data_IF_032934732239
#
_entry.id   IF_032934732239
#
_cell.length_a   1.000
_cell.length_b   1.000
_cell.length_c   1.000
_cell.angle_alpha   90.00
_cell.angle_beta   90.00
_cell.angle_gamma   90.00
#
_symmetry.space_group_name_H-M   'P 1'
#
loop_
_entity.id
_entity.type
_entity.pdbx_description
1 polymer ?
#
# COMPACT_ATOMS: atom_id res chain seq x y z
N UNK A 1 -8.53 13.81 -12.96
CA UNK A 1 -7.93 12.36 -11.82
C UNK A 1 -7.70 12.71 -10.69
N UNK A 2 -8.35 11.56 -9.98
CA UNK A 2 -8.79 11.31 -8.49
C UNK A 2 -7.41 11.24 -8.03
N UNK A 3 -7.58 12.10 -6.56
CA UNK A 3 -6.20 11.47 -6.07
C UNK A 3 -6.65 10.18 -4.74
N UNK A 4 -5.98 9.17 -4.83
CA UNK A 4 -6.72 7.64 -3.57
C UNK A 4 -5.60 7.91 -2.88
N UNK A 5 -5.84 7.85 -1.46
CA UNK A 5 -5.31 7.41 -0.15
C UNK A 5 -6.29 6.73 0.13
N UNK A 6 -5.11 5.42 0.73
CA UNK A 6 -5.34 4.10 1.75
C UNK A 6 -5.12 4.22 2.90
N UNK A 7 -5.88 4.41 4.21
CA UNK A 7 -5.82 4.47 5.51
C UNK A 7 -6.45 3.46 6.09
N UNK A 8 -5.63 2.73 7.30
CA UNK A 8 -6.37 2.10 7.99
C UNK A 8 -7.58 2.43 9.06
N UNK A 9 -8.33 1.98 9.30
CA UNK A 9 -9.22 2.40 10.21
C UNK A 9 -9.47 1.93 11.52
N UNK A 10 -8.14 1.22 11.72
CA UNK A 10 -7.82 0.36 13.37
C UNK A 10 -6.47 0.19 13.10
N UNK A 11 -5.94 -0.79 14.09
CA UNK A 11 -4.98 -0.38 14.86
C UNK A 11 -3.57 -0.66 14.12
N UNK A 12 -3.79 -0.76 12.54
CA UNK A 12 -2.45 -0.90 11.70
C UNK A 12 -2.44 -2.69 11.17
N UNK A 13 -1.41 -2.39 10.85
CA UNK A 13 -1.35 -4.18 10.15
C UNK A 13 -2.59 -5.05 9.60
N UNK A 14 -3.42 -4.38 9.06
CA UNK A 14 -4.89 -4.27 8.45
C UNK A 14 -4.93 -4.87 6.52
N UNK A 15 -3.24 -5.13 6.21
CA UNK A 15 -2.96 -5.18 4.83
C UNK A 15 -2.85 -4.27 3.80
N UNK A 16 -2.88 -2.73 4.49
CA UNK A 16 -2.66 -1.64 3.75
C UNK A 16 -1.55 -1.74 2.13
N UNK A 17 -0.35 -2.25 2.34
CA UNK A 17 0.28 -2.70 1.73
C UNK A 17 -0.27 -3.75 0.45
N UNK A 18 -1.09 -4.70 0.51
CA UNK A 18 -1.59 -5.48 -0.47
C UNK A 18 -2.76 -4.63 -0.98
N UNK A 19 -3.28 -4.12 -0.43
CA UNK A 19 -4.37 -3.15 -1.54
C UNK A 19 -3.60 -2.05 -2.48
N UNK A 20 -2.45 -1.23 -1.41
CA UNK A 20 -1.69 -0.02 -2.05
C UNK A 20 -1.23 -1.01 -3.10
N UNK A 21 -0.78 -2.24 -3.93
CA UNK A 21 0.09 -2.68 -4.49
C UNK A 21 -0.29 -3.26 -5.44
N UNK A 22 -2.27 -3.63 -5.50
CA UNK A 22 -3.05 -4.00 -6.28
C UNK A 22 -3.65 -2.56 -7.14
N UNK A 23 -3.64 -0.90 -6.24
CA UNK A 23 -3.77 -0.57 -6.88
C UNK A 23 -2.91 0.65 -7.90
N UNK A 24 -2.05 0.17 -7.53
CA UNK A 24 -0.67 0.59 -8.47
C UNK A 24 -0.53 0.22 -9.48
N UNK A 25 -0.69 -1.54 -10.07
CA UNK A 25 -0.88 -2.28 -10.61
C UNK A 25 -1.90 -2.28 -11.70
N UNK A 26 -3.53 -1.99 -11.19
CA UNK A 26 -4.39 -1.87 -11.96
C UNK A 26 -4.84 -1.24 -12.50
N UNK A 27 -4.74 0.60 -11.41
CA UNK A 27 -4.70 1.78 -11.95
C UNK A 27 -3.54 2.21 -13.16
N UNK A 28 -2.32 1.47 -12.58
CA UNK A 28 -1.49 1.93 -14.03
C UNK A 28 -0.98 3.45 -12.85
N UNK A 29 -0.84 3.72 -11.85
CA UNK A 29 -0.33 4.54 -11.35
C UNK A 29 0.79 5.04 -11.69
N UNK A 30 1.09 6.29 -11.54
CA UNK A 30 2.58 6.95 -11.91
C UNK A 30 3.49 7.12 -11.33
N UNK A 31 2.69 7.66 -9.73
CA UNK A 31 3.53 8.26 -8.85
C UNK A 31 3.09 7.44 -7.63
N UNK A 32 3.69 7.04 -6.47
CA UNK A 32 3.04 6.50 -5.60
C UNK A 32 4.00 7.31 -4.19
N UNK A 33 3.11 7.49 -3.26
CA UNK A 33 3.43 8.31 -1.95
C UNK A 33 3.41 7.95 -0.65
N UNK A 34 4.29 7.64 -0.16
CA UNK A 34 3.72 7.04 1.67
C UNK A 34 3.90 8.36 2.39
N UNK A 35 2.73 7.88 3.43
CA UNK A 35 2.53 9.17 4.80
C UNK A 35 2.60 8.16 5.77
N UNK A 36 2.28 8.84 7.26
CA UNK A 36 2.45 8.30 8.11
C UNK A 36 3.64 8.67 9.25
N UNK A 37 3.92 8.24 10.28
CA UNK A 37 5.09 8.48 10.82
C UNK A 37 6.50 8.16 10.22
N UNK A 38 6.71 7.19 9.95
CA UNK A 38 8.19 6.67 9.83
C UNK A 38 8.25 5.18 9.16
N UNK A 39 9.45 4.40 9.53
CA UNK A 39 9.65 3.38 8.97
C UNK A 39 9.24 2.19 9.82
N UNK A 40 8.47 2.81 10.87
CA UNK A 40 7.70 2.29 12.39
C UNK A 40 6.54 1.20 11.50
N UNK A 41 6.01 1.29 10.24
CA UNK A 41 5.51 0.24 9.62
C UNK A 41 5.85 -0.53 8.87
N UNK A 42 5.74 -2.35 8.81
CA UNK A 42 5.97 -2.97 7.57
C UNK A 42 4.58 -3.45 6.66
N UNK A 43 4.75 -3.09 5.28
CA UNK A 43 3.82 -3.82 4.69
C UNK A 43 4.15 -4.45 3.88
N UNK A 44 3.96 -5.88 4.30
CA UNK A 44 3.69 -7.43 3.31
C UNK A 44 2.99 -7.21 2.17
N UNK A 45 3.90 -7.52 0.67
CA UNK A 45 2.86 -8.16 -0.08
C UNK A 45 3.66 -9.08 -0.98
N UNK A 46 2.79 -9.95 -1.66
CA UNK A 46 3.15 -11.19 -2.67
C UNK A 46 2.88 -10.62 -3.48
N UNK A 47 4.16 -10.78 -4.77
CA UNK A 47 3.96 -10.86 -5.93
C UNK A 47 5.00 -11.62 -6.86
N UNK A 48 4.21 -12.55 -7.55
CA UNK A 48 4.47 -13.67 -7.54
C UNK A 48 4.51 -14.74 -6.64
N UNK A 49 6.07 -15.43 -6.51
CA UNK A 49 6.00 -16.71 -5.55
C UNK A 49 7.23 -15.72 -4.92
N UNK A 50 7.22 -14.16 -4.40
CA UNK A 50 8.22 -13.82 -3.61
C UNK A 50 7.05 -12.73 -2.71
N UNK A 51 7.44 -13.10 -1.32
CA UNK A 51 7.01 -12.15 -0.64
C UNK A 51 8.52 -10.98 -0.06
N UNK A 52 7.41 -9.91 0.10
CA UNK A 52 8.81 -8.28 0.02
C UNK A 52 7.90 -7.86 1.60
#
# INVERSE_FOLDING_TARGET
MPCTVVVCGFFGDTGKGKIISYLALNDKVSVAARAGVGPNAGHTVVYGDKTF
#
